data_IF_263273978579
#
_entry.id   IF_263273978579
#
_cell.length_a   1.000
_cell.length_b   1.000
_cell.length_c   1.000
_cell.angle_alpha   90.00
_cell.angle_beta   90.00
_cell.angle_gamma   90.00
#
_symmetry.space_group_name_H-M   'P 1'
#
loop_
_entity.id
_entity.type
_entity.pdbx_description
1 polymer ?
#
# COMPACT_ATOMS: atom_id res chain seq x y z
N UNK A 1 3.45 -0.54 13.48
CA UNK A 1 3.40 -1.98 13.88
C UNK A 1 5.34 -2.76 13.62
N UNK A 2 5.49 -3.36 14.40
CA UNK A 2 6.87 -3.93 13.74
C UNK A 2 6.92 -5.39 13.16
N UNK A 3 7.82 -5.93 12.08
CA UNK A 3 8.15 -6.68 11.54
C UNK A 3 7.34 -7.86 12.45
N UNK A 4 8.29 -8.17 13.55
CA UNK A 4 7.76 -9.53 14.53
C UNK A 4 6.23 -9.59 14.41
N UNK A 5 5.72 -8.56 14.94
CA UNK A 5 4.07 -7.70 14.77
C UNK A 5 3.36 -8.36 13.53
N UNK A 6 3.72 -7.98 12.32
CA UNK A 6 3.20 -8.71 11.25
C UNK A 6 3.37 -9.72 10.69
N UNK A 7 4.42 -10.36 10.97
CA UNK A 7 4.82 -12.15 10.88
C UNK A 7 3.67 -12.94 12.32
N UNK A 8 4.08 -12.38 12.59
CA UNK A 8 2.58 -13.18 13.89
C UNK A 8 1.24 -12.80 13.16
N UNK A 9 0.91 -11.53 13.07
CA UNK A 9 -0.67 -11.70 12.27
C UNK A 9 -0.62 -12.74 10.63
N UNK A 10 0.66 -12.26 9.84
CA UNK A 10 0.67 -13.17 8.58
C UNK A 10 0.34 -14.74 9.13
N UNK A 11 0.83 -15.31 10.30
CA UNK A 11 0.52 -16.19 10.48
C UNK A 11 -0.42 -17.06 10.77
N UNK A 12 -1.23 -16.28 11.50
CA UNK A 12 -2.67 -16.33 12.20
C UNK A 12 -3.48 -16.45 10.82
N UNK A 13 -3.36 -15.10 9.77
CA UNK A 13 -4.07 -15.27 8.84
C UNK A 13 -4.12 -16.64 8.08
N UNK A 14 -2.58 -17.07 7.56
CA UNK A 14 -2.36 -18.44 7.11
C UNK A 14 -3.22 -19.48 7.76
N UNK A 15 -2.93 -20.09 9.38
CA UNK A 15 -3.69 -20.40 9.53
C UNK A 15 -5.22 -20.20 9.74
N UNK A 16 -5.62 -19.80 9.49
CA UNK A 16 -7.21 -19.37 9.73
C UNK A 16 -8.04 -19.43 8.62
N UNK A 17 -7.33 -19.06 7.02
CA UNK A 17 -7.65 -19.26 6.03
C UNK A 17 -6.32 -19.51 4.93
N UNK A 18 -5.83 -21.30 4.83
CA UNK A 18 -5.09 -21.35 3.93
C UNK A 18 -5.40 -20.88 2.80
N UNK A 19 -4.63 -20.01 1.91
CA UNK A 19 -4.78 -19.35 0.69
C UNK A 19 -4.19 -20.35 -0.42
N UNK A 20 -4.74 -21.08 -0.94
CA UNK A 20 -4.10 -22.16 -2.03
C UNK A 20 -3.26 -21.49 -3.19
N UNK A 21 -2.95 -20.03 -3.39
CA UNK A 21 -2.34 -19.13 -4.52
C UNK A 21 -1.30 -18.17 -3.23
N UNK A 22 -1.05 -18.79 -1.91
CA UNK A 22 0.04 -18.02 -1.39
C UNK A 22 -0.46 -16.84 -0.56
N UNK A 23 -0.26 -16.04 0.47
CA UNK A 23 -0.94 -14.83 1.46
C UNK A 23 0.36 -14.21 0.65
N UNK A 24 -0.30 -12.59 0.68
CA UNK A 24 0.29 -11.60 1.17
C UNK A 24 -0.11 -10.62 2.00
N UNK A 25 0.80 -9.86 2.75
CA UNK A 25 0.27 -8.58 4.02
C UNK A 25 1.23 -7.79 3.83
N UNK A 26 0.80 -6.56 3.58
CA UNK A 26 1.50 -5.86 3.89
C UNK A 26 0.84 -4.74 4.98
N UNK A 27 2.31 -3.97 6.08
CA UNK A 27 1.91 -3.14 6.63
C UNK A 27 2.89 -1.51 5.52
N UNK A 28 1.89 -0.60 5.86
CA UNK A 28 2.66 1.09 5.35
C UNK A 28 2.95 1.62 6.76
N UNK A 29 3.94 1.41 7.00
CA UNK A 29 4.52 2.13 8.31
C UNK A 29 5.04 3.58 8.47
N UNK A 30 5.25 4.16 9.23
CA UNK A 30 5.49 5.58 9.28
C UNK A 30 6.85 5.97 8.67
N UNK A 31 8.09 5.01 9.34
CA UNK A 31 9.15 5.40 8.38
C UNK A 31 9.47 4.04 7.23
N UNK A 32 8.79 3.08 7.40
CA UNK A 32 9.15 1.52 6.43
C UNK A 32 8.06 1.03 6.26
N UNK A 33 7.89 0.43 5.13
CA UNK A 33 6.60 -0.55 4.64
C UNK A 33 7.38 -2.13 4.95
N UNK A 34 6.64 -2.63 5.03
CA UNK A 34 6.91 -4.51 5.08
C UNK A 34 5.84 -5.07 4.56
N UNK A 35 6.33 -5.90 3.77
CA UNK A 35 5.91 -6.82 2.59
C UNK A 35 5.82 -8.30 2.86
N UNK A 36 5.21 -9.09 3.37
CA UNK A 36 5.28 -10.66 3.60
C UNK A 36 4.36 -11.38 2.79
N UNK A 37 5.21 -12.02 2.04
CA UNK A 37 4.73 -13.27 1.09
C UNK A 37 5.18 -14.84 1.34
N UNK A 38 4.18 -15.37 0.78
CA UNK A 38 4.50 -17.11 1.28
C UNK A 38 3.69 -17.70 1.09
N UNK A 39 3.29 -19.03 1.15
CA UNK A 39 2.29 -20.03 0.81
C UNK A 39 2.10 -20.68 1.95
N UNK A 40 0.89 -21.44 2.10
CA UNK A 40 0.66 -21.99 3.49
C UNK A 40 1.46 -23.22 3.31
N UNK A 41 2.30 -23.11 4.86
CA UNK A 41 2.94 -24.25 5.25
C UNK A 41 4.48 -24.28 4.89
N UNK A 42 5.07 -22.92 4.22
CA UNK A 42 6.56 -23.15 4.13
C UNK A 42 6.76 -21.74 4.95
N UNK A 43 7.72 -21.18 5.08
CA UNK A 43 8.50 -20.11 5.64
C UNK A 43 8.34 -18.96 5.13
N UNK A 44 7.90 -17.61 5.25
CA UNK A 44 6.96 -16.61 4.53
C UNK A 44 8.69 -15.93 4.03
N UNK A 45 8.72 -15.38 2.89
CA UNK A 45 9.26 -14.13 2.43
C UNK A 45 9.30 -12.75 3.20
N UNK A 46 9.99 -12.03 4.16
CA UNK A 46 10.21 -10.62 3.93
C UNK A 46 10.61 -9.74 3.44
N UNK A 47 10.12 -8.85 2.80
CA UNK A 47 10.63 -7.22 2.28
C UNK A 47 10.41 -6.12 3.26
N UNK A 48 11.29 -5.15 3.30
CA UNK A 48 11.32 -4.32 3.73
C UNK A 48 11.60 -3.04 2.70
N UNK A 49 10.56 -2.00 2.28
CA UNK A 49 10.86 -0.58 1.61
C UNK A 49 11.30 0.36 3.14
N UNK A 50 12.42 0.93 2.71
CA UNK A 50 12.60 2.16 2.80
C UNK A 50 11.99 3.82 2.63
N UNK A 51 10.35 3.47 2.49
CA UNK A 51 9.24 4.13 2.40
C UNK A 51 8.18 4.13 3.10
N UNK A 52 8.25 4.51 4.12
CA UNK A 52 6.96 4.95 5.05
C UNK A 52 6.05 6.23 4.68
N UNK A 53 4.90 6.24 5.31
CA UNK A 53 4.37 7.33 4.92
C UNK A 53 4.82 8.39 5.38
N UNK A 54 5.25 8.49 6.77
CA UNK A 54 5.38 10.02 6.75
C UNK A 54 7.36 10.23 6.42
N UNK A 55 7.59 9.32 5.34
CA UNK A 55 9.16 9.94 5.10
C UNK A 55 8.60 10.30 3.34
N UNK A 56 7.57 9.45 2.80
CA UNK A 56 7.02 9.97 1.42
C UNK A 56 6.63 11.63 1.76
N UNK A 57 5.48 11.56 3.19
CA UNK A 57 5.10 12.35 2.92
C UNK A 57 5.60 13.91 3.17
N UNK A 58 6.85 13.80 4.48
CA UNK A 58 7.62 15.04 4.22
C UNK A 58 8.53 15.20 3.71
N UNK A 59 9.20 14.11 2.73
CA UNK A 59 9.90 14.36 1.41
C UNK A 59 9.36 15.15 0.67
N UNK A 60 8.25 14.93 0.09
CA UNK A 60 7.59 15.09 -1.04
C UNK A 60 6.72 15.85 -1.23
N UNK A 61 5.84 15.78 -0.18
CA UNK A 61 4.32 16.78 -0.28
C UNK A 61 4.79 17.32 1.17
N UNK A 62 4.93 18.39 1.13
CA UNK A 62 5.45 19.15 2.01
C UNK A 62 3.82 20.44 1.97
N UNK A 63 3.13 20.22 1.03
CA UNK A 63 2.09 21.15 0.86
C UNK A 63 0.82 19.62 0.27
N UNK A 64 -0.50 20.23 0.41
CA UNK A 64 -1.55 19.94 -0.06
C UNK A 64 -2.49 20.09 -0.61
N UNK A 65 -2.81 19.66 -1.72
CA UNK A 65 -2.17 19.23 -2.12
C UNK A 65 -0.54 19.02 -2.88
N UNK A 66 -0.02 17.75 -3.05
CA UNK A 66 1.16 18.03 -3.63
C UNK A 66 0.94 17.86 -4.85
N UNK A 67 2.43 18.75 -5.45
CA UNK A 67 2.51 19.30 -6.57
C UNK A 67 2.64 17.83 -7.86
N UNK A 68 2.04 18.06 -8.99
CA UNK A 68 2.25 17.23 -10.15
C UNK A 68 3.77 16.55 -9.74
N UNK A 69 4.95 17.43 -9.98
CA UNK A 69 6.45 16.90 -9.72
C UNK A 69 6.83 16.22 -8.50
N UNK A 70 6.35 16.54 -7.77
CA UNK A 70 6.54 16.00 -6.17
C UNK A 70 6.07 14.79 -6.26
N UNK A 71 4.21 14.51 -6.85
CA UNK A 71 4.11 13.40 -6.64
C UNK A 71 4.82 12.22 -8.01
N UNK A 72 5.63 12.58 -9.39
CA UNK A 72 6.25 11.85 -10.16
C UNK A 72 7.79 11.55 -9.11
N UNK A 73 8.11 12.55 -8.47
CA UNK A 73 9.31 12.19 -7.39
C UNK A 73 8.79 10.97 -6.46
N UNK A 74 7.90 11.08 -5.86
CA UNK A 74 7.81 10.29 -4.90
C UNK A 74 7.23 9.04 -5.40
N UNK A 75 6.79 8.62 -6.87
CA UNK A 75 6.39 7.28 -7.43
C UNK A 75 8.06 6.78 -7.68
N UNK A 76 8.80 7.56 -8.38
CA UNK A 76 10.15 7.37 -8.40
C UNK A 76 10.90 6.49 -7.43
N UNK A 77 10.62 7.14 -6.29
CA UNK A 77 11.51 6.61 -5.03
C UNK A 77 11.02 4.98 -4.76
N UNK A 78 9.51 4.85 -4.72
CA UNK A 78 8.86 4.00 -4.41
C UNK A 78 8.95 2.65 -5.67
N UNK A 79 9.20 3.15 -7.03
CA UNK A 79 9.31 2.04 -7.67
C UNK A 79 10.40 1.31 -7.44
N UNK A 80 11.81 2.22 -7.63
CA UNK A 80 13.01 1.70 -7.50
C UNK A 80 13.43 1.10 -6.61
N UNK A 81 12.35 0.84 -5.16
CA UNK A 81 12.91 -0.38 -4.25
C UNK A 81 11.46 -1.91 -4.54
N UNK A 82 10.62 -1.38 -5.76
CA UNK A 82 9.97 -2.53 -5.91
C UNK A 82 10.32 -3.31 -7.06
N UNK A 83 11.41 -2.67 -8.10
CA UNK A 83 11.74 -3.27 -8.87
C UNK A 83 12.63 -4.72 -8.88
N UNK A 84 13.58 -4.75 -7.28
CA UNK A 84 14.22 -6.12 -7.32
C UNK A 84 13.21 -6.94 -6.31
N UNK A 85 12.11 -6.41 -6.02
CA UNK A 85 11.19 -7.24 -4.98
C UNK A 85 10.47 -8.25 -6.27
N UNK A 86 9.59 -7.42 -7.19
CA UNK A 86 8.91 -7.93 -8.54
C UNK A 86 9.41 -9.71 -8.72
N UNK A 87 10.62 -9.29 -9.02
CA UNK A 87 11.65 -10.84 -9.60
C UNK A 87 11.80 -12.13 -8.21
N UNK A 88 11.53 -11.61 -7.45
CA UNK A 88 11.56 -12.23 -5.98
C UNK A 88 10.06 -12.89 -5.76
N UNK A 89 8.84 -12.17 -5.61
CA UNK A 89 7.99 -12.39 -5.20
C UNK A 89 7.38 -13.60 -5.95
N UNK A 90 6.40 -14.24 -5.53
CA UNK A 90 5.78 -15.72 -5.73
C UNK A 90 4.15 -14.23 -6.21
N UNK A 91 3.60 -14.76 -7.60
CA UNK A 91 2.67 -14.34 -7.66
C UNK A 91 1.10 -14.44 -7.05
N UNK A 92 0.99 -13.75 -6.92
CA UNK A 92 -0.14 -14.01 -5.81
C UNK A 92 -1.67 -12.64 -6.40
N UNK A 93 -2.99 -13.36 -6.04
CA UNK A 93 -3.71 -12.46 -7.00
C UNK A 93 -4.23 -11.39 -5.61
N UNK A 94 -4.32 -11.49 -4.11
CA UNK A 94 -4.98 -10.98 -3.22
C UNK A 94 -3.53 -10.67 -2.00
N UNK A 95 -3.48 -9.07 -2.12
CA UNK A 95 -3.20 -8.27 -1.02
C UNK A 95 -3.72 -7.97 0.13
N UNK A 96 -2.86 -8.62 1.35
CA UNK A 96 -4.24 -8.31 2.66
C UNK A 96 -3.40 -6.99 3.33
N UNK A 97 -3.95 -6.36 3.98
CA UNK A 97 -3.96 -5.09 4.59
C UNK A 97 -4.71 -4.76 6.21
N UNK A 98 -3.62 -4.96 7.34
CA UNK A 98 -4.15 -4.68 8.55
C UNK A 98 -4.85 -3.31 8.70
N UNK A 99 -6.19 -2.77 8.75
CA UNK A 99 -6.57 -2.01 8.87
C UNK A 99 -6.72 -1.65 10.24
N UNK A 100 -6.26 -2.01 11.21
CA UNK A 100 -5.95 -0.93 12.44
C UNK A 100 -4.72 -0.63 12.71
N UNK A 101 -3.66 -1.13 11.30
CA UNK A 101 -2.32 -0.94 11.51
C UNK A 101 -1.73 0.50 10.58
N UNK A 102 -3.02 0.43 9.90
CA UNK A 102 -2.98 1.57 8.11
C UNK A 102 -4.37 2.59 8.35
N UNK A 103 -4.63 2.84 9.52
CA UNK A 103 -5.62 3.64 9.24
C UNK A 103 -6.34 4.31 8.08
N UNK A 104 -4.73 5.24 7.99
CA UNK A 104 -4.75 6.29 6.77
C UNK A 104 -5.25 5.97 5.73
N UNK A 105 -5.74 4.38 5.38
CA UNK A 105 -5.98 4.05 4.33
C UNK A 105 -7.09 3.23 4.47
N UNK A 106 -7.78 3.57 5.58
CA UNK A 106 -9.61 3.39 5.65
C UNK A 106 -10.47 4.04 4.78
N UNK A 107 -10.55 5.67 4.55
CA UNK A 107 -11.08 5.79 3.46
C UNK A 107 -11.61 5.56 2.21
N UNK A 108 -10.26 4.26 1.86
CA UNK A 108 -10.51 3.31 0.30
C UNK A 108 -11.68 2.76 0.55
N UNK A 109 -11.59 2.17 0.97
CA UNK A 109 -12.65 1.38 2.13
C UNK A 109 -14.11 1.52 1.56
N UNK A 110 -14.36 2.53 2.23
CA UNK A 110 -16.02 3.10 2.08
C UNK A 110 -16.77 1.57 2.93
N UNK A 111 -16.22 1.10 3.76
CA UNK A 111 -17.16 -0.05 4.51
C UNK A 111 -16.88 -1.50 3.54
N UNK A 112 -16.11 -1.42 2.62
CA UNK A 112 -16.17 -2.50 1.80
C UNK A 112 -14.81 -3.56 2.01
N UNK A 113 -14.87 -5.09 2.16
CA UNK A 113 -14.39 -5.94 2.43
C UNK A 113 -13.11 -5.86 1.62
N UNK A 114 -13.00 -5.65 0.35
CA UNK A 114 -12.23 -5.62 -0.42
C UNK A 114 -12.19 -4.43 -1.55
N UNK A 115 -11.22 -4.32 -2.27
CA UNK A 115 -10.85 -3.31 -3.28
C UNK A 115 -10.21 -4.17 -4.58
N UNK A 116 -10.81 -3.48 -5.73
CA UNK A 116 -10.06 -3.80 -7.07
C UNK A 116 -8.87 -2.80 -7.51
N UNK A 117 -7.89 -3.67 -7.61
CA UNK A 117 -6.62 -2.78 -8.51
C UNK A 117 -6.99 -1.45 -9.06
N UNK A 118 -7.71 -1.96 -10.00
CA UNK A 118 -8.10 -0.68 -10.86
C UNK A 118 -9.37 0.71 -9.92
N UNK A 119 -9.65 0.34 -8.73
CA UNK A 119 -10.87 0.81 -7.63
C UNK A 119 -9.38 1.78 -7.00
N UNK A 120 -7.87 1.39 -6.95
CA UNK A 120 -6.95 1.79 -6.22
C UNK A 120 -6.23 2.60 -6.96
N UNK A 121 -6.65 2.55 -8.37
CA UNK A 121 -6.00 3.43 -10.01
C UNK A 121 -6.68 4.46 -9.68
N UNK A 122 -8.35 4.56 -9.87
CA UNK A 122 -9.06 5.37 -9.79
C UNK A 122 -8.80 6.54 -8.72
N UNK A 123 -8.68 6.08 -7.48
CA UNK A 123 -8.18 6.43 -6.36
C UNK A 123 -7.05 7.85 -6.17
N UNK A 124 -5.64 6.78 -6.51
CA UNK A 124 -4.68 8.04 -6.69
C UNK A 124 -4.81 8.55 -8.62
N UNK A 125 -5.58 7.72 -9.73
CA UNK A 125 -5.81 9.25 -10.38
C UNK A 125 -6.68 10.66 -10.08
N UNK A 126 -7.50 10.30 -9.25
CA UNK A 126 -7.86 11.48 -8.72
C UNK A 126 -6.91 12.02 -7.60
N UNK A 127 -6.04 11.88 -6.98
CA UNK A 127 -5.03 12.41 -6.56
C UNK A 127 -3.89 13.06 -7.30
N UNK A 128 -3.91 12.36 -8.68
CA UNK A 128 -2.79 12.99 -9.76
C UNK A 128 -3.85 14.17 -10.29
N UNK A 129 -4.86 14.34 -10.40
CA UNK A 129 -5.66 15.42 -11.30
C UNK A 129 -5.84 16.45 -10.49
N UNK A 130 -5.87 15.92 -8.58
CA UNK A 130 -5.56 17.09 -7.57
C UNK A 130 -4.12 18.17 -7.68
N UNK A 131 -3.00 16.88 -8.01
CA UNK A 131 -2.24 17.33 -8.12
C UNK A 131 -1.39 18.48 -9.72
N UNK A 132 -2.68 18.44 -10.25
CA UNK A 132 -2.62 19.20 -11.54
C UNK A 132 -3.06 20.15 -11.68
N UNK A 133 -3.84 20.44 -10.38
CA UNK A 133 -4.74 21.35 -9.88
C UNK A 133 -6.17 21.70 -9.63
N UNK A 134 -6.93 20.38 -9.88
CA UNK A 134 -8.42 20.30 -9.52
C UNK A 134 -8.30 20.30 -8.01
N UNK A 135 -9.69 20.84 -7.71
CA UNK A 135 -9.62 20.90 -6.26
C UNK A 135 -9.87 20.11 -5.65
N UNK A 136 -9.12 19.98 -4.64
CA UNK A 136 -9.23 18.96 -3.17
C UNK A 136 -10.26 18.90 -2.36
N UNK A 137 -10.92 20.26 -2.20
CA UNK A 137 -12.13 19.68 -1.96
C UNK A 137 -13.34 19.58 -2.42
N UNK A 138 -13.53 19.35 -3.63
CA UNK A 138 -14.38 18.72 -4.63
C UNK A 138 -14.12 17.41 -4.88
N UNK A 139 -12.82 16.73 -4.82
CA UNK A 139 -12.13 15.60 -4.66
C UNK A 139 -12.62 14.39 -4.23
N UNK A 140 -13.48 14.83 -2.78
CA UNK A 140 -13.63 13.83 -1.94
C UNK A 140 -12.29 12.93 -1.68
N UNK A 141 -11.06 13.36 -1.75
CA UNK A 141 -10.14 13.09 -0.82
C UNK A 141 -9.98 13.37 0.15
N UNK A 142 -9.34 12.82 1.04
CA UNK A 142 -8.63 13.22 2.53
C UNK A 142 -7.54 14.10 2.24
N UNK A 143 -7.61 15.72 2.72
CA UNK A 143 -6.72 16.75 3.10
C UNK A 143 -5.55 16.32 4.28
N UNK A 144 -4.72 15.12 3.55
CA UNK A 144 -3.37 14.71 4.31
C UNK A 144 -2.72 14.19 3.65
N UNK A 145 -1.84 14.34 4.11
CA UNK A 145 0.07 13.90 3.85
C UNK A 145 -0.29 12.32 3.70
N UNK A 146 -0.53 11.56 4.69
CA UNK A 146 -0.20 10.73 5.22
C UNK A 146 -1.39 9.84 4.36
N UNK A 147 -2.22 10.12 3.81
CA UNK A 147 -3.44 9.23 3.29
C UNK A 147 -2.90 9.46 2.16
N UNK A 148 -2.44 10.27 1.30
CA UNK A 148 -1.83 10.20 -0.24
C UNK A 148 -0.78 9.53 -0.28
N UNK A 149 0.27 9.74 0.66
CA UNK A 149 1.52 8.81 0.59
C UNK A 149 1.52 7.54 0.67
N UNK A 150 0.75 6.49 1.81
CA UNK A 150 0.06 5.88 1.59
C UNK A 150 -0.37 5.07 0.38
N UNK A 151 -1.56 6.16 -0.17
CA UNK A 151 -2.85 5.25 -1.38
C UNK A 151 -1.50 5.36 -2.40
N UNK A 152 -0.49 6.49 -2.38
CA UNK A 152 1.14 6.05 -3.30
C UNK A 152 1.75 4.84 -2.95
N UNK A 153 2.31 4.15 -1.94
CA UNK A 153 2.73 3.51 -1.83
C UNK A 153 2.54 2.19 -2.38
N UNK A 154 0.29 2.03 -1.57
CA UNK A 154 0.22 0.48 -1.77
C UNK A 154 -0.17 1.03 -3.47
N UNK A 155 -0.26 1.91 -4.58
CA UNK A 155 -0.43 1.80 -5.68
C UNK A 155 0.51 1.19 -6.40
N UNK A 156 1.53 1.74 -6.02
CA UNK A 156 3.04 1.09 -6.25
C UNK A 156 2.99 -0.22 -6.10
N UNK A 157 2.93 -0.75 -5.05
CA UNK A 157 2.60 -2.44 -4.64
C UNK A 157 2.16 -2.86 -5.58
N UNK A 158 0.62 -2.55 -5.49
CA UNK A 158 -0.13 -3.45 -6.06
C UNK A 158 0.08 -3.80 -7.60
N UNK A 159 0.63 -2.60 -8.29
CA UNK A 159 0.65 -2.32 -10.12
C UNK A 159 1.72 -3.01 -10.54
N UNK A 160 3.28 -2.89 -9.41
CA UNK A 160 4.51 -3.69 -9.41
C UNK A 160 4.43 -4.97 -9.43
N UNK A 161 3.89 -5.64 -8.22
CA UNK A 161 3.95 -6.63 -7.70
C UNK A 161 2.49 -7.63 -8.66
N UNK A 162 2.04 -6.63 -8.84
CA UNK A 162 1.24 -7.56 -10.34
C UNK A 162 -0.31 -7.97 -8.92
N UNK A 163 -0.39 -7.42 -7.78
CA UNK A 163 -1.97 -8.16 -6.93
C UNK A 163 -3.06 -7.00 -7.45
N UNK A 164 -4.46 -8.22 -7.83
CA UNK A 164 -5.35 -7.96 -8.68
C UNK A 164 -6.48 -7.27 -7.64
N UNK A 165 -6.48 -8.05 -6.34
CA UNK A 165 -7.04 -7.36 -5.21
C UNK A 165 -6.16 -7.22 -3.98
N UNK A 166 -7.17 -6.12 -3.01
CA UNK A 166 -6.92 -5.09 -2.21
C UNK A 166 -7.85 -5.91 -1.07
N UNK A 167 -7.37 -6.78 -0.05
CA UNK A 167 -8.09 -7.18 1.02
C UNK A 167 -8.26 -6.98 2.54
N UNK A 168 -9.01 -6.24 3.52
CA UNK A 168 -8.90 -5.78 4.34
C UNK A 168 -9.04 -6.98 5.26
N UNK A 169 -8.50 -6.61 6.47
CA UNK A 169 -8.13 -8.10 8.13
C UNK A 169 -7.88 -7.30 8.70
N UNK A 170 -8.91 -7.37 9.78
CA UNK A 170 -9.10 -7.31 11.18
C UNK A 170 -7.77 -7.03 12.00
#
# INVERSE_FOLDING_TARGET
MTEAGLRQHYARLNTAEPAANGLSLLHIGEQESHLINGESGSEPNSFVLAAGAQIIGRRHFQHMPPSALALEEAIAVVEDQLAPLARQLRPAARLHLLLAADAALQPLFAGREWLSREAVEQQFRLLAEVAEGFPLSASGLPDDASFAASLLILREVMHHLGFAELVRVR
#
